data_IF_001903020915
#
_entry.id   IF_001903020915
#
_cell.length_a   1.000
_cell.length_b   1.000
_cell.length_c   1.000
_cell.angle_alpha   90.00
_cell.angle_beta   90.00
_cell.angle_gamma   90.00
#
_symmetry.space_group_name_H-M   'P 1'
#
loop_
_entity.id
_entity.type
_entity.pdbx_description
1 polymer ?
#
# COMPACT_ATOMS: atom_id res chain seq x y z
N UNK A 1 15.75 4.99 -17.07
CA UNK A 1 15.23 4.24 -16.25
C UNK A 1 14.68 4.04 -15.14
N UNK A 2 13.16 3.45 -15.29
CA UNK A 2 12.57 3.45 -14.11
C UNK A 2 12.71 2.74 -13.68
N UNK A 3 13.42 2.95 -12.14
CA UNK A 3 13.46 2.38 -10.82
C UNK A 3 12.02 2.23 -10.18
N UNK A 4 10.97 1.12 -10.90
CA UNK A 4 9.99 0.69 -9.56
C UNK A 4 10.79 0.47 -8.05
N UNK A 5 10.19 0.92 -7.25
CA UNK A 5 11.21 0.85 -6.15
C UNK A 5 10.51 -0.37 -5.63
N UNK A 6 11.19 -1.26 -5.63
CA UNK A 6 10.97 -2.78 -5.02
C UNK A 6 11.50 -2.64 -3.87
N UNK A 7 9.65 -2.26 -3.31
CA UNK A 7 9.68 -2.14 -1.51
C UNK A 7 10.29 -3.51 -0.77
N UNK A 8 11.16 -2.77 -0.05
CA UNK A 8 11.87 -3.96 1.10
C UNK A 8 10.66 -4.78 1.55
N UNK A 9 10.57 -5.81 2.24
CA UNK A 9 10.33 -6.74 3.03
C UNK A 9 10.24 -6.33 4.41
N UNK A 10 9.34 -6.29 5.28
CA UNK A 10 9.35 -5.56 6.58
C UNK A 10 8.59 -4.55 7.05
N UNK A 11 8.40 -3.63 6.35
CA UNK A 11 8.05 -1.95 6.40
C UNK A 11 6.55 -1.55 6.90
N UNK A 12 5.75 -1.99 6.01
CA UNK A 12 4.44 -2.45 6.64
C UNK A 12 3.85 -3.12 7.78
N UNK A 13 4.51 -4.18 8.29
CA UNK A 13 3.94 -5.15 9.63
C UNK A 13 4.11 -4.12 10.61
N UNK A 14 4.32 -2.83 11.03
CA UNK A 14 4.22 -1.87 12.17
C UNK A 14 3.33 -1.16 12.67
N UNK A 15 2.72 -1.16 11.67
CA UNK A 15 1.30 0.16 11.55
C UNK A 15 -0.08 -0.20 12.04
N UNK A 16 -0.67 0.19 13.14
CA UNK A 16 -1.45 -0.58 14.38
C UNK A 16 -2.72 -0.91 13.09
N UNK A 17 -3.30 -1.89 12.53
CA UNK A 17 -4.47 -2.07 11.83
C UNK A 17 -5.39 -2.32 13.15
N UNK A 18 -6.64 -1.62 13.14
CA UNK A 18 -7.81 -1.10 13.56
C UNK A 18 -8.26 -2.38 14.80
N UNK A 19 -9.09 -2.22 15.78
CA UNK A 19 -8.98 -3.09 16.88
C UNK A 19 -9.78 -4.01 16.54
N UNK A 20 -10.23 -5.44 16.61
CA UNK A 20 -10.40 -6.66 16.32
C UNK A 20 -11.60 -7.00 17.53
N UNK A 21 -12.99 -6.95 17.09
CA UNK A 21 -14.14 -6.91 17.94
C UNK A 21 -13.61 -8.27 18.77
N UNK A 22 -13.93 -7.52 19.80
CA UNK A 22 -14.23 -8.83 21.42
C UNK A 22 -15.74 -9.32 21.50
N UNK A 23 -15.49 -10.92 20.44
CA UNK A 23 -16.68 -11.89 20.67
C UNK A 23 -16.41 -12.41 21.97
N UNK A 24 -18.01 -11.82 22.85
CA UNK A 24 -18.31 -12.83 24.16
C UNK A 24 -18.25 -13.73 24.25
N UNK A 25 -17.84 -14.75 25.52
CA UNK A 25 -18.02 -16.19 25.29
C UNK A 25 -18.54 -16.61 25.48
N UNK A 26 -19.37 -17.75 24.92
CA UNK A 26 -20.59 -18.56 25.07
C UNK A 26 -20.33 -19.78 25.89
N UNK A 27 -20.12 -20.41 26.80
CA UNK A 27 -19.71 -21.97 27.68
C UNK A 27 -20.41 -22.69 27.18
N UNK A 28 -19.40 -23.73 26.66
CA UNK A 28 -20.05 -24.95 25.79
C UNK A 28 -19.28 -25.83 26.30
N UNK A 29 -20.02 -27.01 27.00
CA UNK A 29 -20.12 -27.99 28.03
C UNK A 29 -19.02 -29.24 28.05
N UNK A 30 -18.52 -30.05 28.50
CA UNK A 30 -16.67 -30.43 28.75
C UNK A 30 -16.63 -31.38 28.10
N UNK A 31 -17.87 -32.02 27.37
CA UNK A 31 -17.66 -33.32 26.52
C UNK A 31 -16.80 -33.17 24.66
N UNK A 32 -16.88 -32.16 24.50
CA UNK A 32 -15.92 -32.06 22.54
C UNK A 32 -14.76 -31.67 23.01
N UNK A 33 -14.23 -31.82 24.02
CA UNK A 33 -12.36 -31.31 23.86
C UNK A 33 -11.45 -31.63 22.84
N UNK A 34 -12.14 -33.49 22.53
CA UNK A 34 -11.00 -33.85 21.97
C UNK A 34 -11.08 -33.51 19.95
N UNK A 35 -12.22 -33.15 19.79
CA UNK A 35 -12.64 -32.98 17.98
C UNK A 35 -12.13 -31.69 17.71
N UNK A 36 -12.45 -30.63 18.88
CA UNK A 36 -12.00 -28.83 18.23
C UNK A 36 -10.76 -29.42 18.50
N UNK A 37 -9.60 -29.69 19.10
CA UNK A 37 -8.25 -29.52 18.77
C UNK A 37 -7.35 -29.54 17.43
N UNK A 38 -7.93 -30.93 17.06
CA UNK A 38 -7.98 -31.05 15.55
C UNK A 38 -7.90 -30.12 14.57
N UNK A 39 -9.44 -29.56 14.57
CA UNK A 39 -9.71 -28.39 13.64
C UNK A 39 -8.85 -27.49 13.89
N UNK A 40 -8.41 -26.79 15.26
CA UNK A 40 -7.75 -25.18 14.97
C UNK A 40 -6.30 -25.45 14.58
N UNK A 41 -6.13 -26.95 14.39
CA UNK A 41 -4.57 -27.11 14.01
C UNK A 41 -4.77 -26.92 12.45
N UNK A 42 -5.79 -26.85 11.74
CA UNK A 42 -5.87 -26.77 10.08
C UNK A 42 -6.35 -25.80 10.31
N UNK A 43 -6.92 -24.53 10.69
CA UNK A 43 -7.14 -23.35 10.38
C UNK A 43 -5.66 -22.65 10.53
N UNK A 44 -4.73 -23.06 11.16
CA UNK A 44 -3.46 -22.12 11.56
C UNK A 44 -2.19 -22.51 10.66
N UNK A 45 -2.48 -23.77 9.76
CA UNK A 45 -1.63 -24.11 8.85
C UNK A 45 -2.15 -23.58 7.17
N UNK A 46 -3.37 -22.64 7.50
CA UNK A 46 -4.04 -22.04 6.16
C UNK A 46 -3.34 -20.82 6.08
N UNK A 47 -2.91 -19.96 7.74
CA UNK A 47 -2.57 -18.76 7.93
C UNK A 47 -1.38 -18.61 6.98
N UNK A 48 -1.62 -18.19 5.67
CA UNK A 48 -0.25 -17.99 5.04
C UNK A 48 -0.68 -16.12 5.52
N UNK A 49 0.68 -15.68 5.87
CA UNK A 49 1.24 -14.03 6.34
C UNK A 49 0.63 -13.73 4.84
N UNK A 50 -0.27 -13.00 4.11
CA UNK A 50 -0.20 -12.11 3.03
C UNK A 50 0.67 -11.13 3.36
N UNK A 51 1.67 -11.43 2.75
CA UNK A 51 2.93 -10.12 2.49
C UNK A 51 2.09 -8.93 1.83
N UNK A 52 1.85 -7.99 2.75
CA UNK A 52 0.84 -6.70 2.18
C UNK A 52 1.50 -6.21 1.14
N UNK A 53 2.40 -6.80 0.07
CA UNK A 53 3.11 -5.88 -0.88
C UNK A 53 2.47 -6.23 -2.62
N UNK A 54 1.98 -5.37 -3.02
CA UNK A 54 2.01 -5.23 -4.17
C UNK A 54 3.57 -6.24 -5.18
N UNK A 55 3.30 -7.19 -6.06
CA UNK A 55 4.17 -7.78 -6.87
C UNK A 55 5.18 -6.86 -7.85
N UNK A 56 6.57 -7.35 -7.81
CA UNK A 56 7.41 -5.94 -8.32
C UNK A 56 6.90 -6.02 -9.98
N UNK A 57 6.37 -5.12 -10.68
CA UNK A 57 6.65 -4.98 -11.83
C UNK A 57 7.87 -5.28 -12.60
N UNK A 58 7.89 -6.22 -13.72
CA UNK A 58 9.28 -6.08 -14.60
C UNK A 58 9.04 -5.90 -16.36
N UNK A 59 10.18 -5.17 -16.72
CA UNK A 59 10.09 -4.93 -17.67
C UNK A 59 10.21 -6.26 -19.07
N UNK A 60 9.64 -6.40 -20.01
CA UNK A 60 10.29 -7.20 -20.95
C UNK A 60 9.68 -7.40 -22.33
N UNK A 61 10.57 -7.09 -23.22
CA UNK A 61 10.86 -6.15 -24.09
C UNK A 61 9.41 -4.66 -24.31
N UNK A 62 8.85 -4.44 -24.74
CA UNK A 62 8.28 -3.21 -24.41
C UNK A 62 6.85 -3.19 -23.80
N UNK A 63 6.63 -4.02 -22.85
CA UNK A 63 5.90 -3.96 -21.94
C UNK A 63 6.23 -4.67 -20.88
N UNK A 64 5.23 -4.50 -19.78
CA UNK A 64 5.41 -4.60 -18.16
C UNK A 64 4.13 -5.64 -17.81
N UNK A 65 5.01 -6.41 -16.86
CA UNK A 65 4.48 -7.58 -16.24
C UNK A 65 4.35 -7.61 -14.85
N UNK A 66 3.21 -7.90 -13.84
CA UNK A 66 3.27 -8.81 -12.39
C UNK A 66 4.74 -9.58 -12.70
N UNK A 67 5.40 -9.97 -11.34
CA UNK A 67 6.03 -10.82 -11.46
C UNK A 67 5.99 -12.58 -10.86
N UNK A 68 5.03 -12.34 -10.74
CA UNK A 68 4.20 -13.10 -9.53
C UNK A 68 3.27 -14.07 -10.70
N UNK A 69 2.17 -13.17 -11.14
CA UNK A 69 0.88 -13.89 -12.04
C UNK A 69 1.52 -14.12 -13.41
N UNK A 70 2.60 -13.16 -13.89
CA UNK A 70 2.71 -13.02 -15.14
C UNK A 70 2.05 -12.44 -16.07
N UNK A 71 0.92 -11.83 -15.68
CA UNK A 71 0.03 -10.73 -16.51
C UNK A 71 1.13 -9.52 -17.08
N UNK A 72 0.17 -9.75 -17.99
CA UNK A 72 0.45 -7.90 -18.50
C UNK A 72 -0.05 -6.79 -17.50
N UNK A 73 1.06 -5.74 -17.41
CA UNK A 73 0.59 -4.84 -16.47
C UNK A 73 0.68 -3.60 -17.14
N UNK A 74 -0.95 -2.86 -17.53
CA UNK A 74 -1.52 -1.94 -17.95
C UNK A 74 -0.98 -0.63 -16.81
N UNK A 75 -0.29 0.12 -17.04
CA UNK A 75 -0.25 1.46 -16.34
C UNK A 75 -2.05 2.02 -16.75
N UNK A 76 -2.65 2.40 -15.63
CA UNK A 76 -3.71 3.31 -15.74
C UNK A 76 -3.66 4.39 -14.38
N UNK A 77 -2.69 5.37 -14.84
CA UNK A 77 -2.52 6.29 -14.24
C UNK A 77 -2.81 7.92 -13.76
N UNK A 78 -1.98 8.70 -12.89
CA UNK A 78 -2.55 9.65 -12.49
C UNK A 78 -1.17 10.34 -11.94
N UNK A 79 -1.00 11.71 -12.48
CA UNK A 79 -0.40 12.93 -11.29
C UNK A 79 -0.28 13.19 -10.30
N UNK A 80 -0.05 13.35 -9.20
CA UNK A 80 -0.42 13.21 -7.54
C UNK A 80 0.36 14.56 -7.33
N UNK A 81 -0.18 15.35 -7.21
CA UNK A 81 0.92 16.93 -7.13
C UNK A 81 -0.81 17.73 -6.18
N UNK A 82 -0.88 17.49 -4.69
CA UNK A 82 -2.36 18.31 -4.48
C UNK A 82 -1.67 19.33 -4.42
N UNK A 83 -1.94 20.79 -5.16
CA UNK A 83 -1.58 22.20 -4.55
C UNK A 83 -3.07 22.67 -3.91
N UNK A 84 -2.53 23.34 -2.95
CA UNK A 84 -3.59 24.28 -2.36
C UNK A 84 -4.24 25.68 -3.55
N UNK A 85 -5.41 25.97 -3.63
CA UNK A 85 -5.24 27.03 -4.27
C UNK A 85 -5.19 28.23 -3.61
N UNK A 86 -5.00 28.56 -2.05
CA UNK A 86 -4.64 29.32 -1.29
C UNK A 86 -4.09 29.24 -0.27
N UNK A 87 -3.48 30.47 0.35
CA UNK A 87 -2.45 30.10 1.34
C UNK A 87 -0.92 29.85 1.00
N UNK A 88 -0.29 29.79 2.30
CA UNK A 88 1.37 29.95 2.26
C UNK A 88 1.70 29.39 1.32
N UNK A 89 1.31 27.89 1.41
CA UNK A 89 1.52 26.24 0.48
C UNK A 89 0.91 26.69 -0.98
N UNK A 90 0.71 27.37 -1.33
CA UNK A 90 -0.72 27.53 -2.29
C UNK A 90 0.91 28.04 -3.31
N UNK A 91 1.69 28.77 -3.18
CA UNK A 91 2.83 29.63 -3.67
C UNK A 91 3.93 28.40 -4.01
N UNK A 92 4.05 27.62 -3.15
CA UNK A 92 5.50 26.72 -2.90
C UNK A 92 5.61 25.60 -3.99
N UNK A 93 6.75 25.52 -4.69
CA UNK A 93 6.63 24.96 -5.47
C UNK A 93 7.76 23.88 -5.10
N UNK A 94 7.27 22.21 -5.91
CA UNK A 94 7.99 21.50 -5.32
C UNK A 94 8.07 20.41 -3.72
N UNK A 95 7.12 20.74 -3.34
CA UNK A 95 6.56 20.29 -2.29
C UNK A 95 6.59 18.86 -2.04
N UNK A 96 7.04 18.40 -1.57
CA UNK A 96 6.46 16.46 -1.07
C UNK A 96 5.40 16.72 -0.62
N UNK A 97 4.17 16.29 -0.71
CA UNK A 97 3.12 16.19 -0.50
C UNK A 97 2.45 14.59 -0.14
N UNK A 98 4.01 13.61 -0.43
CA UNK A 98 4.15 12.21 -0.43
C UNK A 98 4.28 11.53 1.47
N UNK A 99 5.29 12.53 1.93
CA UNK A 99 5.64 12.01 3.00
C UNK A 99 5.03 11.50 3.90
N UNK A 100 5.54 11.19 4.98
CA UNK A 100 4.65 10.41 6.15
C UNK A 100 3.65 11.60 7.06
N UNK A 101 4.42 13.29 7.26
CA UNK A 101 3.61 14.29 7.95
C UNK A 101 2.60 14.98 7.19
N UNK A 102 2.15 14.19 5.80
CA UNK A 102 0.75 14.54 5.07
C UNK A 102 -0.27 13.71 4.92
N UNK A 103 -0.40 12.72 5.58
CA UNK A 103 -1.18 11.08 6.14
C UNK A 103 -2.70 11.50 5.81
N UNK A 104 -2.78 12.30 6.68
CA UNK A 104 -4.30 12.88 7.03
C UNK A 104 -4.58 14.06 5.61
N UNK A 105 -3.81 14.72 4.42
CA UNK A 105 -4.32 15.05 3.62
C UNK A 105 -4.56 13.73 2.05
N UNK A 106 -2.91 13.26 2.01
CA UNK A 106 -3.11 11.95 0.95
C UNK A 106 -3.78 10.45 1.27
N UNK A 107 -4.02 9.98 2.38
CA UNK A 107 -5.10 8.87 2.29
C UNK A 107 -6.57 8.83 1.88
N UNK A 108 -6.96 9.85 2.16
CA UNK A 108 -8.65 9.84 1.72
C UNK A 108 -8.33 10.19 0.30
N UNK A 109 -7.52 10.64 -0.35
CA UNK A 109 -7.33 10.82 -2.09
C UNK A 109 -7.09 9.20 -2.71
N UNK A 110 -5.61 8.69 -1.48
CA UNK A 110 -5.62 7.08 -2.18
C UNK A 110 -7.36 6.11 -2.15
N UNK A 111 -7.78 6.27 -1.26
CA UNK A 111 -9.28 5.78 -1.38
C UNK A 111 -9.79 5.74 -2.66
N UNK A 112 -10.24 7.44 -2.70
CA UNK A 112 -10.88 8.20 -4.45
C UNK A 112 -10.01 7.47 -5.35
N UNK A 113 -8.99 7.43 -5.52
CA UNK A 113 -8.33 7.05 -6.84
C UNK A 113 -8.31 5.40 -6.70
N UNK A 114 -8.44 4.51 -5.81
CA UNK A 114 -8.71 3.11 -5.82
C UNK A 114 -9.86 3.02 -6.10
N UNK A 115 -10.86 3.41 -5.72
CA UNK A 115 -12.79 3.49 -6.20
C UNK A 115 -12.43 3.91 -7.49
N UNK A 116 -11.80 4.76 -8.36
CA UNK A 116 -11.79 4.67 -9.74
C UNK A 116 -10.78 3.99 -10.57
N UNK A 117 -10.22 3.38 -9.87
CA UNK A 117 -9.21 2.27 -10.76
C UNK A 117 -8.25 2.38 -10.96
N UNK A 118 -7.21 3.86 -10.25
CA UNK A 118 -6.13 3.87 -10.85
C UNK A 118 -5.27 2.76 -10.07
N UNK A 119 -4.01 2.69 -10.93
CA UNK A 119 -3.30 1.55 -10.34
C UNK A 119 -1.65 1.64 -10.44
N UNK A 120 -1.10 3.40 -10.54
CA UNK A 120 -0.54 4.21 -10.73
C UNK A 120 -0.32 5.47 -10.77
N UNK A 121 0.45 5.98 -9.38
CA UNK A 121 0.83 7.46 -9.07
C UNK A 121 1.85 7.53 -9.75
N UNK A 122 1.85 9.17 -10.09
CA UNK A 122 2.98 9.61 -10.83
C UNK A 122 3.59 11.07 -9.58
N UNK A 123 4.79 10.87 -8.96
CA UNK A 123 4.86 11.63 -8.04
C UNK A 123 6.16 13.09 -8.50
N UNK A 124 5.42 14.30 -8.16
CA UNK A 124 6.78 15.16 -9.02
C UNK A 124 7.72 15.83 -8.05
N UNK A 125 7.65 15.40 -6.70
CA UNK A 125 8.76 15.88 -5.60
C UNK A 125 8.66 14.95 -4.72
N UNK A 126 9.63 14.48 -4.14
CA UNK A 126 10.04 13.76 -2.82
C UNK A 126 10.94 14.28 -2.83
N UNK A 127 11.00 14.76 -1.02
CA UNK A 127 12.14 14.97 -0.15
C UNK A 127 12.52 13.11 0.02
N UNK A 128 13.83 13.03 -0.14
CA UNK A 128 14.38 11.86 0.52
C UNK A 128 14.86 11.85 2.07
N UNK A 129 14.96 12.90 2.72
CA UNK A 129 15.49 13.34 4.22
C UNK A 129 14.11 12.74 4.73
N UNK A 130 12.93 12.95 4.27
CA UNK A 130 11.43 12.18 4.98
C UNK A 130 11.22 10.62 4.65
N UNK A 131 10.03 10.22 5.60
CA UNK A 131 9.54 8.80 5.63
C UNK A 131 8.53 9.45 4.69
N UNK A 132 8.54 7.90 3.69
CA UNK A 132 7.31 7.63 2.90
C UNK A 132 6.57 6.51 3.44
N UNK A 133 6.52 5.90 4.56
CA UNK A 133 6.77 4.44 4.98
C UNK A 133 5.21 3.97 5.07
N UNK A 134 4.35 5.01 5.74
CA UNK A 134 3.18 5.20 5.30
C UNK A 134 2.34 5.30 4.04
N UNK A 135 2.85 6.35 2.95
CA UNK A 135 1.92 6.77 1.97
C UNK A 135 2.10 5.32 1.37
N UNK A 136 3.76 4.84 0.87
CA UNK A 136 3.68 3.85 0.55
C UNK A 136 3.35 2.71 0.44
N UNK A 137 3.05 2.41 1.90
CA UNK A 137 2.24 0.99 2.71
C UNK A 137 0.58 1.44 2.00
N UNK A 138 -0.09 2.30 2.12
CA UNK A 138 -1.35 2.26 2.17
C UNK A 138 -1.25 2.41 0.27
N UNK A 139 -0.69 3.03 -0.68
CA UNK A 139 -0.92 2.31 -1.94
C UNK A 139 -0.48 1.09 -2.28
N UNK A 140 0.44 0.04 -1.94
CA UNK A 140 0.38 -1.06 -1.48
C UNK A 140 -0.99 -1.65 -1.42
N UNK A 141 -1.06 -1.36 0.00
CA UNK A 141 -3.04 -1.84 0.12
C UNK A 141 -4.06 -1.20 -0.69
N UNK A 142 -3.98 -0.35 -1.28
CA UNK A 142 -4.73 -0.01 -2.83
C UNK A 142 -4.77 -0.53 -3.70
N UNK A 143 -3.50 -1.30 -3.72
CA UNK A 143 -3.26 -1.64 -5.26
C UNK A 143 -2.60 -1.08 -6.40
N UNK A 144 -2.13 0.08 -5.83
CA UNK A 144 -1.51 1.74 -6.35
C UNK A 144 0.06 1.71 -6.89
N UNK A 145 0.80 1.58 -7.61
CA UNK A 145 2.18 1.71 -7.89
C UNK A 145 2.30 3.20 -8.04
N UNK A 146 3.87 3.40 -7.47
CA UNK A 146 4.20 4.73 -7.51
C UNK A 146 5.75 4.98 -8.69
N UNK A 147 5.39 5.77 -9.69
CA UNK A 147 6.33 6.31 -10.56
C UNK A 147 6.77 7.50 -10.22
N UNK A 148 8.42 7.39 -9.69
CA UNK A 148 8.77 8.88 -9.37
C UNK A 148 9.88 9.31 -9.83
N UNK A 149 10.03 10.26 -10.28
CA UNK A 149 11.32 10.77 -11.80
C UNK A 149 12.24 11.34 -10.85
N UNK A 150 13.59 10.90 -11.64
CA UNK A 150 14.63 11.15 -10.92
C UNK A 150 15.02 12.70 -10.53
N UNK A 151 14.34 13.79 -11.23
CA UNK A 151 14.51 15.14 -10.75
C UNK A 151 13.64 15.35 -10.23
N UNK A 152 12.56 15.26 -9.51
CA UNK A 152 11.96 15.36 -8.24
C UNK A 152 12.63 15.64 -7.35
N UNK A 153 12.81 17.18 -6.96
CA UNK A 153 13.79 17.65 -6.17
C UNK A 153 13.16 17.62 -4.88
#
# INVERSE_FOLDING_TARGET
>A
MLRVISQLPGLCNGLPTSPTSRFDSMAFGRSVRCLCAASALVLALLWSPADAWLPPIVAKGNKFFASDSGAEFRVKGMAYYPRPNSGELSTVDNYDWAADDHEDIWKPHLKVLADLGVNTLRLYSVDPSKSHDKFMCACSEAGIYVLIGMAAP
#
